data_IF_490298572662
#
_entry.id   IF_490298572662
#
_cell.length_a   1.000
_cell.length_b   1.000
_cell.length_c   1.000
_cell.angle_alpha   90.00
_cell.angle_beta   90.00
_cell.angle_gamma   90.00
#
_symmetry.space_group_name_H-M   'P 1'
#
loop_
_entity.id
_entity.type
_entity.pdbx_description
1 polymer ?
#
# COMPACT_ATOMS: atom_id res chain seq x y z
N UNK A 1 -22.53 -6.55 11.55
CA UNK A 1 -22.40 -7.98 11.57
C UNK A 1 -23.37 -8.20 10.46
N UNK A 2 -22.56 -8.32 8.97
CA UNK A 2 -23.31 -8.32 7.70
C UNK A 2 -24.34 -9.88 7.47
N UNK A 3 -25.28 -9.70 6.92
CA UNK A 3 -25.81 -11.13 6.62
C UNK A 3 -25.93 -11.62 5.18
N UNK A 4 -24.37 -11.89 4.59
CA UNK A 4 -24.48 -12.07 3.14
C UNK A 4 -24.56 -13.78 2.97
N UNK A 5 -25.49 -14.19 3.67
CA UNK A 5 -25.51 -15.73 3.63
C UNK A 5 -26.65 -16.23 2.23
N UNK A 6 -27.47 -15.79 1.39
CA UNK A 6 -28.21 -15.99 0.70
C UNK A 6 -28.19 -16.29 -0.83
N UNK A 7 -26.87 -15.85 -1.32
CA UNK A 7 -26.52 -16.19 -3.17
C UNK A 7 -24.79 -16.98 -2.80
N UNK A 8 -25.05 -18.45 -3.39
CA UNK A 8 -24.11 -19.38 -3.62
C UNK A 8 -23.81 -19.31 -5.35
N UNK A 9 -22.71 -18.78 -5.29
CA UNK A 9 -22.33 -18.72 -6.65
C UNK A 9 -21.71 -19.95 -7.56
N UNK A 10 -21.67 -20.41 -8.34
CA UNK A 10 -21.31 -21.70 -8.66
C UNK A 10 -20.10 -21.08 -9.70
N UNK A 11 -18.77 -21.15 -8.90
CA UNK A 11 -17.73 -20.88 -9.37
C UNK A 11 -17.36 -22.17 -10.35
N UNK A 12 -16.86 -21.36 -11.82
CA UNK A 12 -16.02 -22.74 -12.71
C UNK A 12 -14.51 -22.53 -12.75
N UNK A 13 -13.78 -23.33 -11.96
CA UNK A 13 -12.42 -23.28 -11.87
C UNK A 13 -11.41 -24.27 -12.07
N UNK A 14 -10.30 -24.18 -12.68
CA UNK A 14 -9.22 -25.24 -12.28
C UNK A 14 -8.85 -26.08 -11.75
N UNK A 15 -8.66 -27.13 -11.33
CA UNK A 15 -8.34 -28.03 -10.30
C UNK A 15 -7.06 -27.51 -9.59
N UNK A 16 -6.07 -26.97 -10.54
CA UNK A 16 -5.34 -26.35 -9.55
C UNK A 16 -5.33 -24.92 -9.44
N UNK A 17 -6.28 -24.19 -9.67
CA UNK A 17 -6.81 -22.82 -9.09
C UNK A 17 -7.36 -23.40 -7.47
N UNK A 18 -8.08 -24.48 -7.76
CA UNK A 18 -9.18 -25.03 -6.50
C UNK A 18 -7.98 -25.39 -5.14
N UNK A 19 -7.14 -26.05 -5.60
CA UNK A 19 -6.12 -26.44 -4.95
C UNK A 19 -5.46 -25.14 -4.11
N UNK A 20 -4.54 -24.48 -4.90
CA UNK A 20 -4.51 -23.35 -4.25
C UNK A 20 -5.10 -22.66 -3.64
N UNK A 21 -6.59 -22.25 -3.65
CA UNK A 21 -7.35 -21.44 -2.78
C UNK A 21 -7.72 -22.77 -1.52
N UNK A 22 -7.57 -23.90 -1.79
CA UNK A 22 -7.96 -24.74 -0.54
C UNK A 22 -6.63 -24.26 0.48
N UNK A 23 -5.39 -24.40 0.12
CA UNK A 23 -4.38 -24.35 0.66
C UNK A 23 -4.16 -23.12 1.46
N UNK A 24 -3.98 -22.08 0.79
CA UNK A 24 -4.33 -20.70 1.06
C UNK A 24 -5.53 -20.43 2.43
N UNK A 25 -6.25 -21.08 2.10
CA UNK A 25 -7.34 -20.71 3.16
C UNK A 25 -7.11 -22.05 4.41
N UNK A 26 -6.19 -22.72 4.27
CA UNK A 26 -5.88 -23.66 4.86
C UNK A 26 -5.07 -22.60 6.41
N UNK A 27 -3.75 -21.97 5.50
CA UNK A 27 -3.21 -21.13 5.97
C UNK A 27 -3.31 -19.94 6.78
N UNK A 28 -4.46 -19.10 5.85
CA UNK A 28 -5.36 -18.24 6.89
C UNK A 28 -6.56 -18.35 7.87
N UNK A 29 -6.54 -20.06 8.19
CA UNK A 29 -7.23 -20.73 9.08
C UNK A 29 -8.85 -19.64 8.69
N UNK A 30 -9.01 -20.07 7.10
CA UNK A 30 -10.24 -19.10 7.24
C UNK A 30 -10.93 -20.56 6.00
N UNK A 31 -12.19 -20.24 5.74
CA UNK A 31 -13.09 -21.25 4.62
C UNK A 31 -12.78 -20.56 3.37
N UNK A 32 -12.47 -21.73 2.83
CA UNK A 32 -12.49 -21.41 1.11
C UNK A 32 -13.76 -20.40 0.44
N UNK A 33 -14.72 -20.35 0.69
CA UNK A 33 -15.94 -19.31 0.93
C UNK A 33 -14.94 -17.87 0.96
N UNK A 34 -14.65 -17.77 2.00
CA UNK A 34 -14.29 -16.72 3.09
C UNK A 34 -13.05 -16.25 2.55
N UNK A 35 -12.04 -17.17 2.28
CA UNK A 35 -10.73 -16.94 1.01
C UNK A 35 -11.47 -16.11 -0.25
N UNK A 36 -11.72 -16.98 -1.32
CA UNK A 36 -12.25 -16.06 -2.10
C UNK A 36 -12.93 -14.95 -1.76
N UNK A 37 -13.89 -14.83 -1.11
CA UNK A 37 -14.92 -13.65 -1.14
C UNK A 37 -13.98 -12.62 -0.65
N UNK A 38 -12.89 -12.50 0.79
CA UNK A 38 -11.91 -11.75 0.77
C UNK A 38 -10.93 -11.17 -0.59
N UNK A 39 -10.59 -12.23 -1.03
CA UNK A 39 -9.43 -11.62 -2.65
C UNK A 39 -10.38 -11.20 -3.55
N UNK A 40 -11.51 -11.04 -3.64
CA UNK A 40 -12.92 -10.33 -4.17
C UNK A 40 -12.94 -9.12 -3.99
N UNK A 41 -13.00 -9.03 -2.32
CA UNK A 41 -13.29 -7.56 -2.11
C UNK A 41 -11.72 -6.90 -1.66
N UNK A 42 -10.69 -7.50 -1.82
CA UNK A 42 -9.38 -6.99 -1.80
C UNK A 42 -9.35 -6.68 -3.15
N UNK A 43 -9.80 -7.18 -4.52
CA UNK A 43 -9.66 -6.89 -5.81
C UNK A 43 -10.28 -5.61 -6.18
N UNK A 44 -11.26 -4.95 -5.38
CA UNK A 44 -12.39 -4.08 -5.65
C UNK A 44 -11.95 -3.00 -4.64
N UNK A 45 -11.34 -3.14 -3.10
CA UNK A 45 -10.71 -2.17 -2.73
C UNK A 45 -9.65 -1.53 -3.71
N UNK A 46 -10.12 0.02 -3.94
CA UNK A 46 -8.92 0.44 -4.95
C UNK A 46 -7.35 0.42 -4.23
N UNK A 47 -6.28 0.33 -4.87
CA UNK A 47 -4.93 0.15 -3.80
C UNK A 47 -4.85 1.49 -2.98
N UNK A 48 -4.87 1.26 -1.92
CA UNK A 48 -4.82 2.26 -0.64
C UNK A 48 -4.10 3.07 -1.11
N UNK A 49 -2.70 3.09 -1.88
CA UNK A 49 -1.99 4.09 -2.44
C UNK A 49 -2.74 4.42 -3.86
N UNK A 50 -3.62 5.52 -3.60
CA UNK A 50 -4.07 6.20 -4.64
C UNK A 50 -3.22 7.18 -5.15
N UNK A 51 -2.88 6.87 -6.20
CA UNK A 51 -1.84 7.90 -6.85
C UNK A 51 -1.66 9.33 -6.48
N UNK A 52 -3.10 9.85 -5.60
CA UNK A 52 -2.69 10.89 -5.51
C UNK A 52 -1.89 10.96 -3.45
N UNK A 53 -2.25 10.15 -2.64
CA UNK A 53 -1.31 10.06 -1.70
C UNK A 53 0.26 10.07 -1.88
N UNK A 54 0.64 9.37 -2.63
CA UNK A 54 2.23 8.92 -3.21
C UNK A 54 2.57 10.20 -3.84
N UNK A 55 1.91 11.25 -4.46
CA UNK A 55 2.29 12.33 -5.13
C UNK A 55 1.93 13.43 -3.92
N UNK A 56 1.43 13.56 -2.99
CA UNK A 56 1.06 14.22 -2.32
C UNK A 56 2.61 14.25 -1.13
N UNK A 57 3.23 12.89 -0.44
CA UNK A 57 4.38 12.22 -0.22
C UNK A 57 5.56 13.15 -0.75
N UNK A 58 5.27 12.92 -1.95
CA UNK A 58 6.47 13.04 -2.95
C UNK A 58 7.15 14.35 -3.09
N UNK A 59 5.61 15.10 -2.96
CA UNK A 59 6.32 16.89 -3.02
C UNK A 59 6.31 17.27 -2.18
N UNK A 60 5.85 16.55 -0.35
CA UNK A 60 6.15 16.68 1.01
C UNK A 60 7.73 16.56 1.06
N UNK A 61 8.42 15.55 0.44
CA UNK A 61 9.92 14.89 0.59
C UNK A 61 10.40 15.58 -0.65
N UNK A 62 10.31 16.56 -1.62
CA UNK A 62 10.55 17.54 -2.78
C UNK A 62 10.81 18.78 -1.67
N UNK A 63 9.89 19.09 -1.08
CA UNK A 63 9.88 20.67 -0.41
C UNK A 63 11.05 20.07 1.29
N UNK A 64 11.31 19.12 1.53
CA UNK A 64 12.38 18.84 2.56
C UNK A 64 13.70 18.79 1.89
N UNK A 65 13.86 18.28 1.16
CA UNK A 65 15.40 18.39 0.45
C UNK A 65 15.95 19.36 0.11
N UNK A 66 14.94 20.36 -0.59
CA UNK A 66 14.42 21.79 -1.16
C UNK A 66 15.37 22.36 -0.09
N UNK A 67 14.54 22.36 1.31
CA UNK A 67 14.82 22.89 2.74
C UNK A 67 15.87 22.90 3.14
N UNK A 68 16.46 21.69 3.12
CA UNK A 68 17.43 20.85 3.99
C UNK A 68 18.95 21.18 2.95
N UNK A 69 19.11 21.39 1.53
CA UNK A 69 19.91 22.28 0.80
C UNK A 69 20.21 23.49 1.14
N UNK A 70 19.17 24.47 1.50
CA UNK A 70 18.99 25.80 2.04
C UNK A 70 19.68 25.93 2.92
N UNK A 71 19.52 25.01 4.13
CA UNK A 71 19.89 25.25 5.27
C UNK A 71 21.63 24.87 5.20
N UNK A 72 22.18 23.46 4.53
CA UNK A 72 23.70 23.48 3.76
C UNK A 72 24.23 24.39 3.56
N UNK A 73 23.19 25.40 2.43
CA UNK A 73 24.41 26.61 1.75
C UNK A 73 24.04 27.90 3.28
N UNK A 74 23.34 27.82 3.48
CA UNK A 74 23.38 29.23 5.08
C UNK A 74 24.77 28.60 5.78
N UNK A 75 24.64 27.41 6.59
CA UNK A 75 25.69 27.12 7.56
C UNK A 75 27.12 27.30 6.59
N UNK A 76 27.20 26.99 5.07
CA UNK A 76 28.69 27.15 4.46
C UNK A 76 28.55 28.21 4.81
N UNK A 77 27.65 29.11 3.75
CA UNK A 77 28.26 30.78 4.06
C UNK A 77 28.35 31.48 5.32
N UNK A 78 27.96 30.76 6.42
CA UNK A 78 28.10 31.13 7.86
C UNK A 78 29.92 30.74 8.28
N UNK A 79 30.02 29.84 8.11
CA UNK A 79 31.49 29.28 8.13
C UNK A 79 32.53 29.91 7.51
N UNK A 80 31.94 30.22 6.15
CA UNK A 80 33.22 30.82 5.64
C UNK A 80 33.16 32.17 5.74
N UNK A 81 31.82 33.17 6.77
CA UNK A 81 31.96 34.33 7.14
C UNK A 81 33.11 34.33 8.46
N UNK A 82 32.98 33.09 9.04
CA UNK A 82 33.84 33.26 10.18
C UNK A 82 34.79 32.72 10.28
N UNK A 83 35.91 32.25 8.60
CA UNK A 83 37.01 32.04 8.36
C UNK A 83 37.62 33.48 7.97
N UNK A 84 37.18 34.44 7.70
CA UNK A 84 37.36 36.04 6.75
C UNK A 84 37.41 37.32 8.38
N UNK A 85 37.14 36.71 9.36
CA UNK A 85 36.98 37.49 10.77
C UNK A 85 38.19 37.10 11.81
#
# INVERSE_FOLDING_TARGET
MGRNLGVEYKMRMSQELKDKIAESAKELNRSMNADIVARLEQSFEEPITSEHEVNDLRELLKQSIENNNKYFQMIEELLKKSEEN
#
